data_IF_708047244811
#
_entry.id   IF_708047244811
#
_cell.length_a   1.000
_cell.length_b   1.000
_cell.length_c   1.000
_cell.angle_alpha   90.00
_cell.angle_beta   90.00
_cell.angle_gamma   90.00
#
_symmetry.space_group_name_H-M   'P 1'
#
loop_
_entity.id
_entity.type
_entity.pdbx_description
1 polymer ?
#
# COMPACT_ATOMS: atom_id res chain seq x y z
N UNK A 1 21.97 16.29 -7.50
CA UNK A 1 21.71 14.88 -8.46
C UNK A 1 20.76 14.45 -8.07
N UNK A 2 20.12 13.91 -9.68
CA UNK A 2 18.42 13.67 -8.91
C UNK A 2 19.10 11.66 -9.23
N UNK A 3 18.95 10.94 -8.36
CA UNK A 3 19.14 9.74 -8.28
C UNK A 3 18.06 8.90 -9.22
N UNK A 4 18.67 8.17 -10.52
CA UNK A 4 17.65 7.98 -11.34
C UNK A 4 16.63 6.58 -10.69
N UNK A 5 16.19 6.45 -10.48
CA UNK A 5 14.98 5.58 -9.86
C UNK A 5 14.82 4.25 -10.97
N UNK A 6 14.19 3.25 -10.53
CA UNK A 6 13.97 1.87 -10.99
C UNK A 6 12.80 2.37 -11.95
N UNK A 7 12.88 1.86 -13.41
CA UNK A 7 11.62 1.67 -14.12
C UNK A 7 10.24 1.28 -13.53
N UNK A 8 9.32 1.89 -12.96
CA UNK A 8 7.76 2.00 -12.34
C UNK A 8 8.16 1.77 -10.65
N UNK A 9 9.19 2.59 -10.74
CA UNK A 9 9.43 2.69 -9.04
C UNK A 9 8.09 3.53 -8.38
N UNK A 10 7.50 4.52 -8.90
CA UNK A 10 6.75 5.52 -8.47
C UNK A 10 7.13 6.09 -7.35
N UNK A 11 6.04 5.31 -6.37
CA UNK A 11 5.66 5.64 -5.32
C UNK A 11 6.58 4.89 -4.34
N UNK A 12 7.56 3.72 -4.66
CA UNK A 12 8.18 3.21 -3.90
C UNK A 12 9.61 4.47 -3.30
N UNK A 13 9.58 4.06 -1.77
CA UNK A 13 10.55 5.03 -1.45
C UNK A 13 11.28 3.90 -0.27
N UNK A 14 12.29 4.68 0.21
CA UNK A 14 13.07 4.27 1.52
C UNK A 14 12.19 4.64 2.79
N UNK A 15 11.37 3.40 3.39
CA UNK A 15 11.66 3.58 4.95
C UNK A 15 12.36 3.74 5.65
N UNK A 16 12.85 4.81 6.28
CA UNK A 16 13.80 5.78 6.95
C UNK A 16 12.66 5.72 8.44
N UNK A 17 13.45 5.23 9.35
CA UNK A 17 12.92 5.47 11.22
C UNK A 17 14.30 5.50 11.96
N UNK A 18 14.12 6.78 12.73
CA UNK A 18 15.55 7.43 13.54
C UNK A 18 16.39 7.52 12.70
N UNK A 19 16.78 7.86 11.47
CA UNK A 19 17.72 8.40 10.42
C UNK A 19 18.28 6.70 9.84
N UNK A 20 17.87 5.09 10.43
CA UNK A 20 18.19 4.05 9.74
C UNK A 20 17.33 3.72 8.82
N UNK A 21 17.79 3.57 7.56
CA UNK A 21 16.89 2.81 6.86
C UNK A 21 16.29 1.10 7.19
N UNK A 22 14.97 1.26 7.71
CA UNK A 22 14.56 -0.18 7.69
C UNK A 22 14.41 -0.98 6.87
N UNK A 23 14.04 -0.08 5.47
CA UNK A 23 13.70 -1.12 4.50
C UNK A 23 13.37 -0.07 3.07
N UNK A 24 12.32 -0.52 2.37
CA UNK A 24 11.09 0.15 1.81
C UNK A 24 9.68 0.56 1.66
N UNK A 25 9.46 1.28 1.31
CA UNK A 25 7.47 1.47 1.21
C UNK A 25 6.76 1.93 0.08
N UNK A 26 5.98 1.37 0.11
CA UNK A 26 4.77 1.89 -0.82
C UNK A 26 3.89 2.48 -0.99
N UNK A 27 3.51 3.37 -1.46
CA UNK A 27 1.26 3.96 -1.22
C UNK A 27 1.15 4.27 -1.73
N UNK A 28 0.11 3.45 -1.87
CA UNK A 28 -1.03 4.00 -3.13
C UNK A 28 -2.47 4.35 -2.61
N UNK A 29 -2.94 4.94 -3.42
CA UNK A 29 -4.40 5.85 -3.22
C UNK A 29 -5.44 5.07 -3.63
N UNK A 30 -6.38 4.47 -2.84
CA UNK A 30 -7.02 3.62 -3.18
C UNK A 30 -8.63 4.26 -3.38
N UNK A 31 -8.99 5.21 -2.74
CA UNK A 31 -10.41 6.66 -3.31
C UNK A 31 -9.87 7.47 -1.99
N UNK A 32 -11.37 8.37 -1.82
CA UNK A 32 -12.28 9.20 -0.91
C UNK A 32 -12.62 8.61 -0.15
N UNK A 33 -12.61 8.89 1.02
CA UNK A 33 -13.58 8.91 2.37
C UNK A 33 -14.98 10.08 1.74
N UNK A 34 -16.02 9.23 2.93
CA UNK A 34 -16.92 10.19 2.67
C UNK A 34 -17.07 12.04 2.91
N UNK A 35 -15.50 12.12 4.09
CA UNK A 35 -15.14 13.43 3.79
C UNK A 35 -14.26 14.31 3.28
N UNK A 36 -13.78 13.44 1.94
CA UNK A 36 -13.40 13.96 0.86
C UNK A 36 -11.58 13.57 1.30
N UNK A 37 -11.54 12.60 2.53
CA UNK A 37 -9.95 12.68 2.63
C UNK A 37 -9.37 11.58 1.95
N UNK A 38 -8.34 11.51 1.11
CA UNK A 38 -7.67 10.65 0.76
C UNK A 38 -7.34 9.41 1.66
N UNK A 39 -8.19 7.99 1.25
CA UNK A 39 -7.55 6.72 1.83
C UNK A 39 -6.39 6.24 0.82
N UNK A 40 -5.13 6.09 1.76
CA UNK A 40 -4.06 5.31 1.24
C UNK A 40 -3.65 4.30 2.08
N UNK A 41 -3.27 3.22 1.27
CA UNK A 41 -2.63 2.36 1.90
C UNK A 41 -1.48 1.92 1.77
N UNK A 42 -0.38 1.35 2.74
CA UNK A 42 1.06 1.66 2.78
C UNK A 42 1.23 0.26 2.75
N UNK A 43 2.56 -0.28 1.90
CA UNK A 43 2.90 -1.59 2.00
C UNK A 43 4.66 -1.24 2.40
N UNK A 44 5.33 -2.00 3.51
CA UNK A 44 6.33 -2.10 3.24
C UNK A 44 6.86 -3.60 3.31
N UNK A 45 8.47 -3.50 3.25
CA UNK A 45 9.22 -4.85 2.77
C UNK A 45 10.87 -4.25 3.24
N UNK A 46 11.71 -5.68 3.48
CA UNK A 46 12.67 -5.27 3.35
C UNK A 46 13.47 -5.45 2.44
N UNK A 47 12.87 -5.38 1.16
CA UNK A 47 13.22 -5.26 0.13
C UNK A 47 12.56 -4.49 -1.13
N UNK A 48 13.52 -3.85 -2.26
CA UNK A 48 12.43 -3.23 -3.21
C UNK A 48 11.58 -4.00 -3.81
N UNK A 49 12.33 -5.44 -3.98
CA UNK A 49 11.74 -6.65 -4.94
C UNK A 49 10.39 -6.69 -4.55
N UNK A 50 10.27 -7.19 -2.93
CA UNK A 50 8.92 -7.24 -1.87
C UNK A 50 8.04 -6.72 -2.08
N UNK A 51 8.14 -5.38 -2.02
CA UNK A 51 7.39 -4.44 -2.07
C UNK A 51 7.04 -3.98 -3.40
N UNK A 52 7.50 -3.95 -4.20
CA UNK A 52 6.66 -4.39 -5.89
C UNK A 52 5.65 -5.12 -6.22
N UNK A 53 6.49 -6.34 -5.77
CA UNK A 53 5.34 -7.77 -5.67
C UNK A 53 4.08 -7.02 -5.09
N UNK A 54 4.37 -6.84 -3.77
CA UNK A 54 2.91 -6.53 -2.57
C UNK A 54 2.52 -6.00 -3.63
N UNK A 55 2.84 -4.43 -4.54
CA UNK A 55 1.96 -3.48 -5.48
C UNK A 55 1.37 -4.25 -6.43
N UNK A 56 2.26 -4.75 -7.04
CA UNK A 56 1.82 -5.56 -8.78
C UNK A 56 0.37 -6.39 -8.06
N UNK A 57 1.00 -7.82 -7.30
CA UNK A 57 -0.36 -8.27 -6.85
C UNK A 57 -1.79 -7.57 -6.29
N UNK A 58 -1.26 -6.30 -5.95
CA UNK A 58 -2.47 -5.34 -4.75
C UNK A 58 -3.13 -4.74 -6.41
N UNK A 59 -2.59 -4.24 -6.90
CA UNK A 59 -3.34 -3.32 -8.27
C UNK A 59 -3.96 -4.43 -9.63
N UNK A 60 -3.29 -5.93 -9.32
CA UNK A 60 -3.77 -7.00 -10.38
C UNK A 60 -5.16 -7.16 -9.31
N UNK A 61 -5.02 -7.32 -7.74
CA UNK A 61 -6.60 -7.69 -7.59
C UNK A 61 -7.37 -6.34 -7.41
N UNK A 62 -7.10 -5.53 -7.63
CA UNK A 62 -7.52 -4.15 -7.64
C UNK A 62 -8.51 -4.01 -9.16
N UNK A 63 -7.96 -4.47 -10.24
CA UNK A 63 -8.52 -4.69 -11.58
C UNK A 63 -8.90 -5.32 -11.81
N UNK A 64 -8.69 -6.70 -11.09
CA UNK A 64 -9.96 -7.96 -11.47
C UNK A 64 -10.91 -7.55 -10.59
N UNK A 65 -11.35 -6.90 -10.14
CA UNK A 65 -12.40 -6.27 -9.75
C UNK A 65 -12.77 -6.90 -7.82
N UNK A 66 -12.13 -7.94 -7.31
CA UNK A 66 -11.76 -8.11 -6.34
C UNK A 66 -11.60 -7.62 -4.89
N UNK A 67 -11.47 -6.19 -5.16
CA UNK A 67 -11.39 -5.69 -4.03
C UNK A 67 -12.66 -4.92 -3.72
N UNK A 68 -13.53 -5.85 -3.71
CA UNK A 68 -14.94 -5.54 -2.57
C UNK A 68 -14.99 -5.88 -1.36
N UNK A 69 -14.67 -5.06 -0.87
CA UNK A 69 -14.54 -5.66 0.64
C UNK A 69 -13.49 -7.01 1.34
N UNK A 70 -12.03 -6.67 1.31
CA UNK A 70 -11.84 -7.46 2.21
C UNK A 70 -10.79 -7.03 3.77
N UNK A 71 -11.01 -5.61 3.45
CA UNK A 71 -10.32 -4.31 5.09
C UNK A 71 -10.91 -3.95 5.74
N UNK A 72 -12.40 -4.58 5.57
CA UNK A 72 -13.46 -4.03 6.49
C UNK A 72 -14.37 -5.29 6.66
N UNK A 73 -13.73 -6.48 7.04
CA UNK A 73 -14.12 -7.22 8.46
C UNK A 73 -13.65 -7.15 9.23
N UNK A 74 -13.71 -6.20 10.06
CA UNK A 74 -13.33 -6.21 11.70
C UNK A 74 -14.82 -7.36 12.01
N UNK A 75 -14.38 -8.26 12.50
CA UNK A 75 -14.39 -9.26 13.47
C UNK A 75 -16.02 -8.97 14.55
N UNK A 76 -16.07 -7.48 14.42
CA UNK A 76 -16.95 -7.12 15.54
C UNK A 76 -18.40 -6.54 15.30
N UNK A 77 -19.12 -7.24 14.07
CA UNK A 77 -20.08 -7.06 13.38
C UNK A 77 -20.93 -8.34 13.52
N UNK A 78 -20.14 -9.84 14.44
CA UNK A 78 -21.01 -10.99 14.64
C UNK A 78 -21.78 -11.20 15.76
N UNK A 79 -21.72 -10.08 16.71
CA UNK A 79 -22.35 -10.59 17.85
C UNK A 79 -23.45 -8.91 18.21
N UNK A 80 -24.63 -8.74 17.64
CA UNK A 80 -25.86 -8.31 18.29
C UNK A 80 -27.22 -9.09 17.99
N UNK A 81 -27.53 -9.78 19.18
CA UNK A 81 -28.32 -10.65 19.43
C UNK A 81 -29.43 -10.90 18.58
#
# INVERSE_FOLDING_TARGET
>A
MATKRANGEGSIVKNIRNGVQIGWRASISIGRDEKGKLIRKQFTGKTQKEVKEKLDIYRTKMLLGSIVSADKITFEDWFYT
#
